data_IF_671123520364
#
_entry.id   IF_671123520364
#
_cell.length_a   1.000
_cell.length_b   1.000
_cell.length_c   1.000
_cell.angle_alpha   90.00
_cell.angle_beta   90.00
_cell.angle_gamma   90.00
#
_symmetry.space_group_name_H-M   'P 1'
#
loop_
_entity.id
_entity.type
_entity.pdbx_description
1 polymer ?
#
# COMPACT_ATOMS: atom_id res chain seq x y z
N UNK A 1 -3.63 -2.25 16.85
CA UNK A 1 -4.33 -1.09 18.05
C UNK A 1 -5.63 -0.75 16.72
N UNK A 2 -6.58 -0.94 16.93
CA UNK A 2 -8.00 -0.65 16.39
C UNK A 2 -7.79 0.87 16.30
N UNK A 3 -8.57 1.21 15.20
CA UNK A 3 -8.49 2.94 14.70
C UNK A 3 -9.77 3.34 14.35
N UNK A 4 -9.74 3.80 15.91
CA UNK A 4 -11.64 4.45 15.90
C UNK A 4 -12.05 5.73 14.88
N UNK A 5 -11.10 6.25 14.58
CA UNK A 5 -11.37 7.61 13.36
C UNK A 5 -10.17 7.75 12.73
N UNK A 6 -11.07 8.11 11.17
CA UNK A 6 -10.09 7.84 9.83
C UNK A 6 -10.74 7.66 8.89
N UNK A 7 -10.21 8.47 7.77
CA UNK A 7 -10.26 8.26 6.57
C UNK A 7 -9.63 7.48 5.67
N UNK A 8 -10.33 6.03 4.80
CA UNK A 8 -9.24 5.37 4.12
C UNK A 8 -9.48 5.99 2.64
N UNK A 9 -8.69 6.49 2.19
CA UNK A 9 -8.95 6.84 0.44
C UNK A 9 -8.38 6.09 -0.24
N UNK A 10 -9.30 6.12 -1.90
CA UNK A 10 -8.63 5.00 -2.64
C UNK A 10 -9.27 3.49 -3.10
N UNK A 11 -8.77 2.71 -3.44
CA UNK A 11 -9.52 1.34 -3.29
C UNK A 11 -9.85 0.90 -2.27
N UNK A 12 -8.66 0.60 -1.18
CA UNK A 12 -8.66 0.03 -0.35
C UNK A 12 -9.95 0.61 1.13
N UNK A 13 -10.39 1.81 0.76
CA UNK A 13 -11.48 2.48 1.27
C UNK A 13 -12.82 2.55 0.58
N UNK A 14 -13.00 2.44 -0.71
CA UNK A 14 -13.87 1.92 -1.60
C UNK A 14 -14.42 0.67 -1.77
N UNK A 15 -13.68 -0.47 -1.69
CA UNK A 15 -13.97 -1.55 -1.73
C UNK A 15 -14.69 -2.40 -0.83
N UNK A 16 -14.10 -2.15 0.84
CA UNK A 16 -15.09 -2.83 1.35
C UNK A 16 -16.83 -1.85 1.86
N UNK A 17 -16.53 -0.54 1.75
CA UNK A 17 -17.68 0.23 1.52
C UNK A 17 -18.67 -0.21 0.66
N UNK A 18 -18.21 -0.56 -0.39
CA UNK A 18 -19.14 -0.87 -1.61
C UNK A 18 -19.77 -2.60 -1.42
N UNK A 19 -18.77 -3.58 -0.39
CA UNK A 19 -19.49 -4.49 -0.45
C UNK A 19 -20.01 -4.87 0.55
N UNK A 20 -19.81 -3.88 1.74
CA UNK A 20 -20.76 -3.67 3.00
C UNK A 20 -22.10 -3.38 2.68
N UNK A 21 -22.42 -1.95 1.98
CA UNK A 21 -23.41 -1.28 1.39
C UNK A 21 -24.13 -2.22 0.35
N UNK A 22 -23.17 -3.06 -0.63
CA UNK A 22 -24.34 -3.57 -1.51
C UNK A 22 -24.10 -4.97 -1.31
N UNK A 23 -23.61 -5.35 -0.59
CA UNK A 23 -23.83 -7.17 0.01
C UNK A 23 -23.89 -7.67 1.44
N UNK A 24 -23.86 -7.00 2.30
CA UNK A 24 -23.63 -7.08 3.70
C UNK A 24 -22.30 -7.55 3.75
N UNK A 25 -21.30 -7.78 3.22
CA UNK A 25 -20.17 -8.12 3.74
C UNK A 25 -18.86 -7.51 4.40
N UNK A 26 -19.13 -7.83 5.80
CA UNK A 26 -17.71 -6.92 6.55
C UNK A 26 -16.24 -7.40 5.73
N UNK A 27 -15.65 -6.25 5.88
CA UNK A 27 -14.37 -6.12 5.37
C UNK A 27 -13.60 -5.41 6.43
N UNK A 28 -12.45 -6.11 6.08
CA UNK A 28 -11.16 -5.72 7.00
C UNK A 28 -10.20 -5.16 5.96
N UNK A 29 -9.55 -3.95 6.60
CA UNK A 29 -8.32 -2.95 6.03
C UNK A 29 -7.52 -2.83 7.37
N UNK A 30 -5.83 -3.57 6.65
CA UNK A 30 -4.99 -3.41 7.75
C UNK A 30 -4.08 -2.43 7.41
N UNK A 31 -3.49 -1.67 8.06
CA UNK A 31 -2.81 -0.40 7.69
C UNK A 31 -1.45 -0.49 8.75
N UNK A 32 -0.39 -0.53 7.94
CA UNK A 32 1.02 -0.42 8.65
C UNK A 32 1.35 0.77 8.32
N UNK A 33 2.04 1.36 9.50
CA UNK A 33 3.15 3.02 9.14
C UNK A 33 3.96 2.64 8.23
N UNK A 34 4.19 3.55 7.55
CA UNK A 34 5.59 2.97 6.79
C UNK A 34 6.59 4.39 7.06
N UNK A 35 7.48 4.24 6.44
CA UNK A 35 8.34 5.97 6.86
C UNK A 35 8.24 6.70 6.22
N UNK A 36 7.28 7.73 6.45
CA UNK A 36 7.05 8.76 5.69
C UNK A 36 7.34 9.62 4.27
N UNK A 37 8.92 9.71 4.44
CA UNK A 37 9.58 10.51 3.80
C UNK A 37 10.18 9.16 2.11
N UNK A 38 10.02 7.55 2.60
CA UNK A 38 9.66 6.95 1.49
C UNK A 38 8.85 7.01 0.93
N UNK A 39 7.49 6.79 1.48
CA UNK A 39 6.08 6.85 0.84
C UNK A 39 5.77 8.05 0.12
N UNK A 40 6.37 9.19 0.62
CA UNK A 40 5.96 10.30 -0.20
C UNK A 40 6.40 10.48 -1.25
N UNK A 41 7.85 10.19 -1.40
CA UNK A 41 8.37 10.35 -2.59
C UNK A 41 8.38 9.12 -3.53
N UNK A 42 7.28 8.23 -3.60
CA UNK A 42 7.00 7.03 -3.90
C UNK A 42 7.87 6.35 -4.44
N UNK A 43 9.22 6.64 -3.92
CA UNK A 43 10.45 5.48 -4.91
C UNK A 43 11.20 4.57 -4.15
N UNK A 44 10.33 3.88 -3.01
CA UNK A 44 10.61 3.08 -2.09
C UNK A 44 9.46 2.08 -1.38
N UNK A 45 9.79 0.96 -1.60
CA UNK A 45 8.68 -0.47 -1.22
C UNK A 45 9.11 -0.28 0.27
N UNK A 46 8.52 -0.09 1.48
CA UNK A 46 8.58 -0.36 2.49
C UNK A 46 8.56 -1.64 3.15
N UNK A 47 9.21 -2.95 2.74
CA UNK A 47 9.06 -4.49 3.15
C UNK A 47 8.87 -4.64 4.26
N UNK A 48 9.64 -3.89 5.39
CA UNK A 48 9.22 -4.31 6.59
C UNK A 48 7.87 -4.24 7.11
N UNK A 49 7.18 -2.97 6.86
CA UNK A 49 5.39 -2.91 7.34
C UNK A 49 4.62 -3.72 6.14
N UNK A 50 4.77 -4.32 5.14
CA UNK A 50 4.19 -5.29 4.60
C UNK A 50 4.57 -6.63 5.31
N UNK A 51 5.98 -7.12 6.08
CA UNK A 51 5.68 -8.33 6.39
C UNK A 51 5.14 -8.19 7.99
N UNK A 52 5.19 -6.91 8.34
CA UNK A 52 4.10 -6.78 9.33
C UNK A 52 2.45 -6.95 9.98
N UNK A 53 2.17 -6.80 8.03
CA UNK A 53 0.55 -7.03 8.13
C UNK A 53 0.81 -8.27 7.99
N UNK A 54 1.24 -9.01 7.63
CA UNK A 54 1.51 -10.61 7.15
C UNK A 54 1.38 -11.68 8.56
N UNK A 55 2.04 -10.84 9.47
CA UNK A 55 2.51 -11.79 10.84
C UNK A 55 0.63 -10.97 11.46
N UNK A 56 0.53 -9.98 11.17
CA UNK A 56 -1.02 -9.47 11.85
C UNK A 56 -2.11 -10.49 11.31
N UNK A 57 -1.61 -10.34 9.71
CA UNK A 57 -3.00 -11.12 8.89
C UNK A 57 -2.50 -12.95 9.74
N UNK A 58 -1.67 -13.27 9.63
CA UNK A 58 -1.43 -14.58 10.66
C UNK A 58 -2.02 -14.55 12.19
N UNK A 59 -1.93 -13.65 12.68
CA UNK A 59 -2.20 -13.93 14.06
C UNK A 59 -3.98 -13.95 14.28
N UNK A 60 -4.30 -12.72 13.96
CA UNK A 60 -6.38 -12.20 13.69
C UNK A 60 -7.01 -13.32 12.68
N UNK A 61 -6.32 -13.99 11.72
CA UNK A 61 -7.23 -14.85 10.83
C UNK A 61 -6.11 -16.62 11.00
N UNK A 62 -6.02 -16.53 11.82
CA UNK A 62 -4.88 -18.03 12.13
C UNK A 62 -4.43 -18.79 11.02
N UNK A 63 -4.01 -17.55 9.91
CA UNK A 63 -3.36 -18.20 8.96
C UNK A 63 -1.93 -18.51 8.90
N UNK A 64 -1.54 -19.87 8.39
CA UNK A 64 -0.16 -19.94 8.35
C UNK A 64 0.37 -19.80 7.06
N UNK A 65 0.79 -18.01 6.82
CA UNK A 65 1.50 -18.22 5.80
C UNK A 65 2.75 -17.87 6.49
N UNK A 66 3.56 -18.88 5.26
CA UNK A 66 5.32 -19.18 5.42
C UNK A 66 5.77 -17.84 5.30
N UNK A 67 6.53 -16.90 6.22
CA UNK A 67 6.94 -15.83 5.73
C UNK A 67 8.19 -15.01 6.49
N UNK A 68 9.20 -16.39 6.30
CA UNK A 68 10.51 -16.24 6.43
C UNK A 68 11.36 -16.17 4.90
N UNK A 69 11.08 -14.75 4.80
CA UNK A 69 11.92 -14.13 3.48
C UNK A 69 13.46 -13.73 3.82
N UNK A 70 14.49 -14.29 3.27
CA UNK A 70 15.45 -13.73 4.07
C UNK A 70 15.76 -12.62 3.39
N UNK A 71 17.08 -11.99 4.05
CA UNK A 71 16.99 -10.43 3.84
C UNK A 71 17.70 -10.41 1.95
N UNK A 72 18.06 -11.40 1.47
CA UNK A 72 18.82 -11.12 0.21
C UNK A 72 17.17 -11.59 -0.58
N UNK A 73 16.45 -12.16 -0.54
CA UNK A 73 15.11 -12.19 -1.08
C UNK A 73 13.96 -11.12 -1.19
N UNK A 74 14.20 -10.35 0.14
CA UNK A 74 13.37 -9.16 0.05
C UNK A 74 14.14 -7.86 -0.33
N UNK A 75 15.70 -7.72 -0.65
CA UNK A 75 15.91 -6.60 -1.38
C UNK A 75 15.68 -7.43 -2.56
N UNK A 76 16.12 -8.64 -3.23
CA UNK A 76 15.22 -8.80 -4.86
C UNK A 76 14.13 -8.63 -5.39
N UNK A 77 13.19 -8.48 -4.17
CA UNK A 77 11.33 -8.30 -4.29
C UNK A 77 11.78 -6.92 -4.48
N UNK A 78 12.28 -6.18 -3.56
CA UNK A 78 12.20 -4.64 -3.32
C UNK A 78 12.61 -3.89 -5.17
N UNK A 79 14.01 -4.28 -5.63
CA UNK A 79 14.86 -4.17 -6.81
C UNK A 79 13.22 -4.44 -8.41
N UNK A 80 13.21 -5.79 -8.08
CA UNK A 80 11.75 -6.37 -9.12
C UNK A 80 10.98 -4.99 -9.31
N UNK A 81 10.05 -5.08 -8.18
CA UNK A 81 9.20 -3.91 -7.87
C UNK A 81 9.40 -2.09 -8.47
N UNK A 82 10.21 -1.98 -8.03
CA UNK A 82 10.98 -0.72 -8.43
C UNK A 82 10.72 -0.79 -10.20
N UNK A 83 11.68 -1.59 -10.56
CA UNK A 83 11.71 -1.91 -12.06
C UNK A 83 10.50 -1.93 -13.14
N UNK A 84 9.70 -2.77 -12.18
CA UNK A 84 8.12 -3.30 -12.68
C UNK A 84 7.61 -1.62 -13.03
N UNK A 85 7.37 -0.92 -11.47
CA UNK A 85 6.56 0.28 -11.25
C UNK A 85 7.37 1.18 -12.56
N UNK A 86 8.71 1.48 -12.91
CA UNK A 86 9.70 2.39 -14.20
C UNK A 86 8.89 1.62 -15.38
N UNK A 87 8.69 0.53 -15.44
CA UNK A 87 8.88 0.07 -16.87
C UNK A 87 6.72 0.42 -16.98
N UNK A 88 5.62 0.85 -15.99
CA UNK A 88 4.51 0.68 -16.07
C UNK A 88 4.86 2.49 -16.57
N UNK A 89 5.29 2.93 -16.06
CA UNK A 89 5.71 4.79 -15.84
C UNK A 89 5.83 5.24 -17.10
N UNK A 90 7.00 4.28 -17.52
CA UNK A 90 6.83 4.31 -19.71
C UNK A 90 6.15 4.18 -19.97
N UNK A 91 5.18 3.01 -20.01
CA UNK A 91 3.81 2.51 -20.86
C UNK A 91 3.21 3.97 -20.62
N UNK A 92 2.77 4.53 -19.26
CA UNK A 92 1.73 5.30 -19.09
C UNK A 92 1.73 6.60 -19.72
N UNK A 93 3.51 6.61 -20.06
CA UNK A 93 3.59 7.95 -21.04
C UNK A 93 3.83 8.94 -19.70
N UNK A 94 4.22 8.50 -18.63
CA UNK A 94 4.29 9.74 -16.93
C UNK A 94 5.66 10.00 -17.29
N UNK A 95 6.78 10.52 -18.26
CA UNK A 95 7.89 10.93 -18.01
C UNK A 95 8.09 12.23 -17.55
N UNK A 96 8.40 12.42 -16.48
CA UNK A 96 9.07 13.74 -16.03
C UNK A 96 9.44 15.10 -16.82
N UNK A 97 8.51 15.75 -17.21
CA UNK A 97 8.30 16.80 -17.77
C UNK A 97 6.89 17.51 -18.48
N UNK A 98 6.10 17.86 -17.25
CA UNK A 98 5.33 18.62 -17.93
C UNK A 98 4.24 18.95 -16.53
N UNK A 99 4.56 20.40 -15.86
CA UNK A 99 3.57 21.12 -15.07
C UNK A 99 2.88 20.98 -13.89
N UNK A 100 3.59 21.57 -13.10
CA UNK A 100 3.30 22.01 -11.97
C UNK A 100 1.35 22.61 -11.44
N UNK A 101 0.54 21.90 -11.78
CA UNK A 101 -0.92 21.91 -11.71
C UNK A 101 -0.91 22.74 -9.96
N UNK A 102 -0.34 24.36 -9.86
CA UNK A 102 -0.95 24.24 -8.51
C UNK A 102 -2.52 24.22 -7.90
N UNK A 103 -2.63 23.22 -7.00
CA UNK A 103 -3.85 23.03 -6.78
C UNK A 103 -4.43 23.93 -5.47
N UNK A 104 -4.94 25.27 -5.42
CA UNK A 104 -5.53 25.97 -5.06
C UNK A 104 -6.77 25.68 -3.67
N UNK A 105 -5.84 24.67 -2.50
CA UNK A 105 -6.81 24.69 -1.32
C UNK A 105 -7.24 25.94 -0.92
N UNK A 106 -8.41 26.16 -1.17
CA UNK A 106 -9.31 27.15 -0.74
C UNK A 106 -10.23 26.40 0.65
N UNK A 107 -9.38 26.66 1.38
CA UNK A 107 -9.81 26.85 3.08
C UNK A 107 -10.45 28.15 4.01
#
# INVERSE_FOLDING_TARGET
QKINKGVVVGVNGLVPTLAKRNFAIDGLVLLAETNGYAAMNGDSYDLKASLRLIEVLNEELALTMDADFTHEQIMGMEVKLNNEKETIKKEMGLNSNTEKTSFEYIC
#
